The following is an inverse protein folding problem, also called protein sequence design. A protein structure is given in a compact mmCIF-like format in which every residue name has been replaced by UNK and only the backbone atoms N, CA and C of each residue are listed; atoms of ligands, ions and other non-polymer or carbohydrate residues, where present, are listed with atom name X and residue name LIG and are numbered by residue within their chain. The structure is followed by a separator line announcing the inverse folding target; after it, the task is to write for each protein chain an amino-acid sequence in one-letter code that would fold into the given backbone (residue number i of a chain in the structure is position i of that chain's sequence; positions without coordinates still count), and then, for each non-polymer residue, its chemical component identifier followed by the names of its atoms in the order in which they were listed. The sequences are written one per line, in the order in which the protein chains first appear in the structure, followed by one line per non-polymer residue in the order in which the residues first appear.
data_IF_246091871273
#
_entry.id   IF_246091871273
#
_cell.length_a   1.000
_cell.length_b   1.000
_cell.length_c   1.000
_cell.angle_alpha   90.00
_cell.angle_beta   90.00
_cell.angle_gamma   90.00
#
_symmetry.space_group_name_H-M   'P 1'
#
loop_
_entity.id
_entity.type
_entity.pdbx_description
1 polymer ?
#
# COMPACT_ATOMS: atom_id res chain seq x y z
N UNK A 1 14.54 -18.94 -5.02
CA UNK A 1 13.27 -18.80 -5.98
C UNK A 1 12.07 -18.11 -6.07
N UNK A 2 11.62 -17.89 -5.00
CA UNK A 2 10.65 -16.70 -4.55
C UNK A 2 11.41 -15.61 -5.16
N UNK A 3 12.69 -15.18 -5.39
CA UNK A 3 13.13 -13.38 -5.80
C UNK A 3 12.97 -13.49 -7.80
N UNK A 4 13.02 -14.89 -7.87
CA UNK A 4 13.21 -15.21 -9.79
C UNK A 4 11.45 -14.86 -9.81
N UNK A 5 11.03 -14.93 -9.32
CA UNK A 5 9.47 -15.09 -9.39
C UNK A 5 9.07 -13.27 -9.36
N UNK A 6 9.72 -12.93 -8.31
CA UNK A 6 9.52 -11.35 -8.00
C UNK A 6 10.08 -10.51 -9.42
N UNK A 7 11.22 -11.27 -9.34
CA UNK A 7 11.89 -10.15 -10.87
C UNK A 7 11.17 -10.81 -12.08
N UNK A 8 10.71 -12.02 -12.61
CA UNK A 8 9.55 -11.91 -13.65
C UNK A 8 8.64 -11.23 -13.36
N UNK A 9 7.97 -11.13 -12.61
CA UNK A 9 6.64 -9.53 -12.00
C UNK A 9 6.98 -8.34 -12.35
N UNK A 10 8.08 -8.14 -12.32
CA UNK A 10 8.38 -6.81 -12.10
C UNK A 10 8.79 -6.58 -13.70
N UNK A 11 10.16 -7.32 -14.34
CA UNK A 11 9.97 -7.75 -15.81
C UNK A 11 8.68 -7.45 -16.90
N UNK A 12 7.76 -7.79 -16.22
CA UNK A 12 6.45 -8.23 -17.21
C UNK A 12 5.45 -7.40 -16.71
N UNK A 13 5.86 -6.42 -16.11
CA UNK A 13 4.65 -5.51 -15.33
C UNK A 13 3.50 -5.35 -16.03
N UNK A 14 4.27 -4.25 -17.50
CA UNK A 14 3.21 -3.94 -18.50
C UNK A 14 2.24 -5.65 -18.84
N UNK A 15 2.59 -6.35 -18.66
CA UNK A 15 1.47 -7.52 -19.04
C UNK A 15 0.72 -7.74 -17.98
N UNK A 16 0.42 -7.32 -16.69
CA UNK A 16 -0.24 -7.77 -15.76
C UNK A 16 -1.68 -7.35 -16.23
N UNK A 17 -2.57 -8.26 -15.85
CA UNK A 17 -3.83 -8.57 -15.76
C UNK A 17 -4.60 -8.39 -14.37
N UNK A 18 -5.87 -8.29 -14.35
CA UNK A 18 -6.64 -8.71 -12.76
C UNK A 18 -6.44 -9.79 -12.60
N UNK A 19 -6.40 -10.75 -13.68
CA UNK A 19 -5.98 -12.62 -13.67
C UNK A 19 -4.86 -12.85 -12.96
N UNK A 20 -3.99 -12.07 -12.54
CA UNK A 20 -2.96 -12.16 -11.79
C UNK A 20 -2.81 -11.57 -10.26
N UNK A 21 -3.77 -11.17 -9.82
CA UNK A 21 -4.32 -10.90 -8.45
C UNK A 21 -4.32 -11.63 -7.44
N UNK A 22 -4.89 -13.07 -7.96
CA UNK A 22 -5.20 -14.18 -6.52
C UNK A 22 -3.44 -14.89 -6.86
N UNK A 23 -2.48 -14.76 -7.73
CA UNK A 23 -1.06 -15.17 -7.89
C UNK A 23 -0.51 -14.32 -6.82
N UNK A 24 -0.47 -13.18 -6.95
CA UNK A 24 0.23 -12.46 -6.52
C UNK A 24 -0.52 -12.10 -4.94
N UNK A 25 -1.35 -12.36 -4.60
CA UNK A 25 -2.20 -12.59 -3.15
C UNK A 25 -1.48 -13.92 -2.38
N UNK A 26 -1.34 -15.43 -3.09
CA UNK A 26 -0.88 -16.37 -2.91
C UNK A 26 0.65 -15.93 -2.41
N UNK A 27 1.56 -15.50 -3.50
CA UNK A 27 2.44 -15.20 -3.16
C UNK A 27 3.23 -14.10 -1.68
N UNK A 28 1.87 -13.79 -1.39
CA UNK A 28 2.10 -12.56 -0.49
C UNK A 28 1.92 -13.48 0.99
N UNK A 29 0.88 -14.32 0.91
CA UNK A 29 0.96 -15.24 2.17
C UNK A 29 1.65 -16.58 1.93
N UNK A 30 2.18 -17.36 0.95
CA UNK A 30 3.26 -18.31 1.10
C UNK A 30 4.26 -18.10 2.12
N UNK A 31 5.12 -16.87 2.07
CA UNK A 31 6.46 -16.87 2.92
C UNK A 31 6.41 -15.23 2.85
N UNK A 32 5.65 -14.97 3.70
CA UNK A 32 5.57 -13.19 3.80
C UNK A 32 6.73 -12.99 4.64
N UNK A 33 7.43 -11.50 4.11
CA UNK A 33 8.44 -10.81 4.49
C UNK A 33 8.12 -9.41 4.46
N UNK A 34 8.54 -8.24 4.74
CA UNK A 34 8.13 -6.90 4.22
C UNK A 34 9.04 -6.66 2.94
N UNK A 35 9.88 -7.01 2.73
CA UNK A 35 10.75 -6.82 1.46
C UNK A 35 9.77 -7.56 -0.17
N UNK A 36 9.57 -8.81 0.29
CA UNK A 36 8.49 -9.49 -0.77
C UNK A 36 7.08 -8.63 -1.11
N UNK A 37 7.16 -8.22 -0.04
CA UNK A 37 5.30 -7.43 0.17
C UNK A 37 5.94 -6.07 -0.69
N UNK A 38 6.59 -5.58 -0.06
CA UNK A 38 7.68 -4.17 -0.85
C UNK A 38 7.80 -4.69 -2.13
N UNK A 39 7.99 -5.09 -2.83
CA UNK A 39 8.21 -5.98 -3.97
C UNK A 39 6.68 -5.76 -4.93
N UNK A 40 6.40 -6.59 -4.29
CA UNK A 40 4.39 -7.02 -4.80
C UNK A 40 4.02 -5.84 -4.90
N UNK A 41 4.09 -4.71 -4.09
CA UNK A 41 2.85 -3.67 -4.25
C UNK A 41 2.95 -2.91 -5.38
N UNK A 42 4.04 -2.69 -6.51
CA UNK A 42 4.48 -1.99 -7.67
C UNK A 42 3.55 -3.27 -8.84
N UNK A 43 3.13 -4.23 -8.69
CA UNK A 43 2.45 -4.85 -9.51
C UNK A 43 1.03 -4.36 -9.38
N UNK A 44 0.56 -4.47 -8.06
CA UNK A 44 -0.62 -4.20 -7.72
C UNK A 44 -0.78 -2.97 -8.19
N UNK A 45 -0.46 -2.52 -7.74
CA UNK A 45 -0.57 -0.42 -8.61
C UNK A 45 -0.73 -0.85 -9.73
N UNK A 46 -0.04 -1.24 -10.60
CA UNK A 46 -0.03 -1.47 -11.96
C UNK A 46 -1.36 -1.66 -12.35
N UNK A 47 -1.55 -3.10 -12.19
CA UNK A 47 -3.14 -3.54 -12.16
C UNK A 47 -4.18 -2.55 -11.56
N UNK A 48 -4.11 -1.81 -10.74
CA UNK A 48 -4.98 -1.50 -9.91
C UNK A 48 -5.05 -0.02 -10.91
N UNK A 49 -3.96 0.55 -11.46
CA UNK A 49 -4.11 1.98 -12.21
C UNK A 49 -4.74 1.65 -13.51
N UNK A 50 -4.66 0.52 -14.10
CA UNK A 50 -5.13 0.25 -15.27
C UNK A 50 -6.22 -0.66 -15.25
N UNK A 51 -6.22 -1.18 -14.62
CA UNK A 51 -7.76 -1.90 -14.41
C UNK A 51 -8.32 -1.31 -13.26
N UNK A 52 -9.17 0.03 -13.02
CA UNK A 52 -9.80 0.64 -11.74
C UNK A 52 -10.90 -0.41 -11.36
N UNK A 53 -11.66 -1.18 -12.13
CA UNK A 53 -12.70 -2.22 -11.62
C UNK A 53 -11.69 -3.31 -10.35
N UNK A 54 -10.09 -3.54 -10.47
CA UNK A 54 -9.57 -3.82 -9.20
C UNK A 54 -9.46 -3.78 -7.85
N UNK A 55 -9.78 -2.50 -7.67
CA UNK A 55 -9.88 -1.57 -6.33
C UNK A 55 -10.36 -1.88 -5.39
N UNK A 56 -11.44 -2.74 -5.33
CA UNK A 56 -12.32 -3.52 -4.56
C UNK A 56 -11.73 -4.45 -3.97
N UNK A 57 -10.81 -5.15 -4.88
CA UNK A 57 -10.00 -6.31 -4.04
C UNK A 57 -9.00 -5.92 -3.48
N UNK A 58 -8.40 -4.82 -3.81
CA UNK A 58 -7.09 -3.97 -3.02
C UNK A 58 -7.97 -3.72 -1.63
N UNK A 59 -9.16 -3.12 -1.47
CA UNK A 59 -9.73 -2.18 -0.37
C UNK A 59 -10.22 -3.31 0.63
N UNK A 60 -10.65 -4.28 -0.37
CA UNK A 60 -11.12 -5.63 0.77
C UNK A 60 -9.47 -6.58 1.27
N UNK A 61 -8.35 -6.57 1.16
CA UNK A 61 -7.12 -6.83 1.12
C UNK A 61 -6.74 -5.92 2.68
N UNK A 62 -7.19 -4.72 2.42
CA UNK A 62 -7.05 -3.54 3.47
C UNK A 62 -7.44 -3.66 4.39
N UNK A 63 -8.69 -4.39 4.71
CA UNK A 63 -9.27 -5.28 5.58
C UNK A 63 -8.80 -6.99 6.16
N UNK A 64 -8.43 -7.67 5.45
CA UNK A 64 -7.69 -8.90 5.67
C UNK A 64 -7.43 -9.29 6.68
N UNK A 65 -7.49 -10.30 7.87
CA UNK A 65 -6.65 -10.64 9.21
C UNK A 65 -5.57 -10.49 8.75
N UNK A 66 -4.79 -11.19 7.37
CA UNK A 66 -3.09 -10.99 7.43
C UNK A 66 -3.03 -9.81 7.37
N UNK A 67 -1.80 -9.47 7.95
CA UNK A 67 -1.47 -8.28 8.04
C UNK A 67 -0.64 -7.71 7.12
N UNK A 68 0.10 -8.53 6.55
CA UNK A 68 0.82 -8.81 5.71
C UNK A 68 0.06 -8.39 4.22
N UNK A 69 -1.22 -8.79 3.74
CA UNK A 69 -1.82 -8.56 3.07
C UNK A 69 -2.74 -6.97 3.36
N UNK A 70 -2.84 -6.51 4.17
CA UNK A 70 -2.98 -4.82 4.92
C UNK A 70 -2.01 -4.51 4.21
N UNK A 71 -0.77 -5.07 4.31
CA UNK A 71 0.42 -3.93 4.02
C UNK A 71 0.70 -3.46 2.42
N UNK A 72 0.27 -4.44 2.05
CA UNK A 72 0.48 -4.90 0.19
C UNK A 72 -0.82 -3.93 -0.26
N UNK A 73 -1.90 -3.45 0.35
CA UNK A 73 -2.74 -2.99 0.35
C UNK A 73 -2.44 -1.70 0.48
N UNK A 74 -2.37 -0.88 1.58
CA UNK A 74 -1.71 0.59 2.21
C UNK A 74 -0.26 1.15 1.01
N UNK A 75 0.44 0.17 0.50
CA UNK A 75 1.77 0.72 -0.39
C UNK A 75 1.56 0.41 -1.69
N UNK A 76 0.37 -0.03 -2.25
CA UNK A 76 0.56 -0.36 -4.02
C UNK A 76 0.13 1.02 -4.32
N UNK A 77 -0.14 2.15 -3.70
CA UNK A 77 -0.04 3.53 -4.85
C UNK A 77 1.32 3.81 -4.64
N UNK A 78 1.92 3.76 -4.05
CA UNK A 78 3.53 4.22 -3.79
C UNK A 78 4.12 4.71 -4.93
N UNK A 79 4.65 5.62 -4.90
CA UNK A 79 5.33 6.50 -5.85
C UNK A 79 3.88 6.53 -7.90
N UNK A 80 3.11 6.27 -7.52
CA UNK A 80 1.91 6.73 -8.55
C UNK A 80 1.50 8.10 -8.83
N UNK A 81 1.73 9.44 -7.20
CA UNK A 81 2.41 10.56 -7.41
C UNK A 81 0.86 11.21 -8.06
N UNK A 82 0.70 12.09 -8.64
CA UNK A 82 -0.93 13.01 -8.96
C UNK A 82 -1.97 11.44 -10.05
N UNK A 83 -1.47 10.22 -10.32
CA UNK A 83 -2.11 9.30 -10.36
C UNK A 83 -2.77 8.16 -9.25
N UNK A 84 -1.94 9.26 -7.85
CA UNK A 84 -2.93 8.35 -7.05
C UNK A 84 -4.44 8.67 -6.65
N UNK A 85 -4.88 7.30 -6.22
CA UNK A 85 -6.39 7.62 -6.13
C UNK A 85 -6.58 7.93 -4.62
N UNK A 86 -7.15 9.35 -4.24
CA UNK A 86 -6.49 9.93 -2.65
C UNK A 86 -8.03 9.34 -2.03
N UNK A 87 -8.92 9.04 -2.65
CA UNK A 87 -10.36 8.77 -2.11
C UNK A 87 -9.78 7.01 -1.58
N UNK A 88 -9.41 6.43 -2.36
CA UNK A 88 -8.70 4.86 -2.09
C UNK A 88 -7.77 4.65 -0.38
N UNK A 89 -7.08 5.58 -0.89
CA UNK A 89 -5.50 5.70 -0.05
C UNK A 89 -6.76 6.25 1.09
N UNK A 90 -7.18 7.16 1.25
CA UNK A 90 -7.70 7.31 2.94
C UNK A 90 -8.46 6.27 3.23
N UNK A 91 -9.31 5.75 2.56
CA UNK A 91 -10.33 4.36 2.88
C UNK A 91 -9.34 3.18 3.31
N UNK A 92 -8.22 2.93 2.61
CA UNK A 92 -7.13 2.23 3.32
C UNK A 92 -6.40 2.58 4.43
N UNK A 93 -5.91 3.74 4.21
CA UNK A 93 -5.62 3.90 5.97
C UNK A 93 -6.38 3.94 6.77
N UNK A 94 -7.35 4.94 6.62
CA UNK A 94 -8.09 4.76 7.75
C UNK A 94 -8.93 2.66 8.40
N UNK A 95 -8.98 2.09 7.52
CA UNK A 95 -9.39 0.66 7.93
C UNK A 95 -8.03 0.59 8.61
N UNK A 96 -7.05 0.88 8.81
CA UNK A 96 -5.86 0.03 9.02
C UNK A 96 -5.32 1.34 10.49
N UNK A 97 -6.12 2.06 10.88
CA UNK A 97 -6.09 2.91 12.28
C UNK A 97 -6.09 1.94 13.80
N UNK A 98 -5.48 3.14 14.34
CA UNK A 98 -5.53 2.21 15.98
C UNK A 98 -4.37 0.88 16.15
N UNK A 99 -3.81 0.61 15.43
CA UNK A 99 -2.67 -0.60 15.06
C UNK A 99 -1.46 -0.22 16.18
N UNK A 100 -1.17 -1.44 16.48
CA UNK A 100 -0.44 -1.67 17.41
C UNK A 100 1.18 -2.42 16.57
N UNK A 101 0.60 -3.35 15.15
CA UNK A 101 1.63 -3.81 14.69
C UNK A 101 2.52 -2.94 13.75
N UNK A 102 3.53 -3.14 13.92
CA UNK A 102 5.40 -2.05 13.45
C UNK A 102 4.93 -1.71 12.15
N UNK A 103 4.40 -3.68 11.25
CA UNK A 103 4.89 -3.19 9.72
C UNK A 103 3.60 -2.82 9.60
N UNK A 104 2.20 -2.57 9.89
CA UNK A 104 1.68 -1.74 9.34
C UNK A 104 1.63 -0.02 9.52
N UNK A 105 1.82 -0.04 11.18
CA UNK A 105 1.80 2.02 10.86
C UNK A 105 3.35 2.65 10.44
N UNK A 106 4.78 1.12 10.28
CA UNK A 106 5.65 1.78 9.28
C UNK A 106 4.76 1.90 7.38
N UNK A 107 4.03 0.88 6.81
CA UNK A 107 3.50 1.25 5.82
C UNK A 107 2.74 2.37 5.98
N UNK A 108 1.83 2.56 6.88
CA UNK A 108 1.31 4.19 6.77
C UNK A 108 2.31 5.42 6.54
N UNK A 109 3.23 5.05 7.67
CA UNK A 109 3.52 6.13 7.42
C UNK A 109 4.76 6.31 6.14
N UNK A 110 5.17 5.57 5.45
CA UNK A 110 5.59 5.81 4.01
C UNK A 110 4.93 5.80 3.23
N UNK A 111 3.42 5.64 2.78
CA UNK A 111 2.39 5.96 2.37
C UNK A 111 1.95 7.38 2.37
N UNK A 112 2.02 7.73 3.34
CA UNK A 112 1.48 9.40 3.41
C UNK A 112 2.79 10.04 3.40
N UNK A 113 4.24 9.61 3.54
CA UNK A 113 5.46 10.61 3.00
C UNK A 113 5.80 10.62 1.96
N UNK A 114 5.62 9.32 1.32
CA UNK A 114 5.27 9.22 -0.24
C UNK A 114 4.62 10.35 -0.93
N UNK A 115 3.23 10.14 -0.60
CA UNK A 115 2.20 11.16 -1.03
C UNK A 115 2.28 12.58 -0.85
N UNK A 116 3.06 13.13 0.29
CA UNK A 116 3.39 14.52 0.51
C UNK A 116 4.39 14.96 0.01
N UNK A 117 5.14 14.59 -1.11
CA UNK A 117 5.99 14.59 -2.38
C UNK A 117 5.07 15.38 -3.08
N UNK A 118 3.74 14.79 -3.31
CA UNK A 118 3.00 15.45 -4.24
C UNK A 118 1.35 16.08 -3.70
N UNK A 119 1.10 15.91 -2.57
CA UNK A 119 0.09 16.65 -1.90
C UNK A 119 0.45 16.67 -1.09
N UNK A 120 1.15 17.62 -0.28
CA UNK A 120 1.70 17.99 0.98
C UNK A 120 0.82 18.66 2.18
N UNK A 121 -0.06 18.96 1.44
CA UNK A 121 -1.77 19.86 1.88
C UNK A 121 -2.90 18.43 2.48
N UNK A 122 -3.13 17.63 1.77
CA UNK A 122 -3.52 16.84 2.05
C UNK A 122 -3.18 15.88 3.49
N UNK A 123 -1.98 15.40 2.86
CA UNK A 123 -0.93 14.75 3.80
C UNK A 123 -1.70 15.37 5.40
N UNK A 124 -1.06 16.77 5.53
CA UNK A 124 -0.68 17.02 6.96
C UNK A 124 -3.00 17.54 7.21
N UNK A 125 -3.56 17.52 6.49
CA UNK A 125 -4.85 17.26 6.50
C UNK A 125 -5.45 15.94 7.31
N UNK A 126 -4.88 14.95 6.44
CA UNK A 126 -4.94 13.82 7.28
C UNK A 126 -4.67 13.03 8.23
N UNK A 127 -2.77 13.86 8.24
CA UNK A 127 -2.36 13.65 9.86
C UNK A 127 -2.86 14.45 10.94
N UNK A 128 -3.49 15.27 10.91
CA UNK A 128 -4.39 16.43 11.84
C UNK A 128 -5.31 15.77 12.10
N UNK A 129 -6.36 15.55 11.34
CA UNK A 129 -7.55 15.14 11.21
C UNK A 129 -7.78 13.51 12.50
N UNK A 130 -6.71 12.61 11.80
CA UNK A 130 -6.45 11.46 12.31
C UNK A 130 -5.58 11.28 13.25
N UNK A 131 -4.76 12.06 13.92
CA UNK A 131 -4.00 12.40 14.90
C UNK A 131 -3.79 11.29 16.48
N UNK A 132 -5.42 11.21 16.90
CA UNK A 132 -4.99 10.57 17.75
C UNK A 132 -5.33 8.89 18.03
N UNK A 133 -5.45 8.49 16.07
CA UNK A 133 -5.56 7.06 15.79
C UNK A 133 -4.63 7.27 14.94
N UNK A 134 -3.24 7.75 14.70
CA UNK A 134 -2.24 7.03 14.12
C UNK A 134 -1.18 6.94 14.89
N UNK A 135 0.00 6.24 15.07
CA UNK A 135 0.57 5.72 15.44
C UNK A 135 1.92 6.56 15.59
N UNK A 136 2.66 6.97 16.41
CA UNK A 136 3.59 8.14 16.87
C UNK A 136 4.85 7.82 15.54
N UNK A 137 5.11 6.52 14.87
CA UNK A 137 5.89 5.80 14.45
C UNK A 137 5.43 6.80 12.61
N UNK A 138 4.17 6.53 12.38
CA UNK A 138 3.32 6.74 11.05
C UNK A 138 3.06 8.16 11.06
N UNK A 139 3.12 9.16 12.04
CA UNK A 139 3.12 10.54 12.47
C UNK A 139 4.32 11.26 12.16
N UNK A 140 5.60 10.44 12.52
CA UNK A 140 6.82 11.11 12.52
C UNK A 140 7.23 10.71 10.75
N UNK A 141 7.05 9.57 10.48
CA UNK A 141 7.72 9.58 8.92
C UNK A 141 6.37 9.86 8.08
N UNK A 142 5.25 9.98 7.94
CA UNK A 142 4.57 10.61 7.15
C UNK A 142 4.45 12.64 7.10
N UNK A 143 5.24 12.97 8.40
CA UNK A 143 5.49 14.31 8.22
C UNK A 143 6.70 14.79 7.94
N UNK A 144 7.65 13.74 7.62
CA UNK A 144 8.82 13.92 7.21
C UNK A 144 9.39 14.93 6.27
N UNK A 145 8.54 15.04 5.58
CA UNK A 145 8.80 16.56 4.62
C UNK A 145 7.82 17.94 4.90
N UNK A 146 6.99 17.45 5.62
CA UNK A 146 5.91 18.57 5.71
C UNK A 146 6.77 19.81 6.37
#
# INVERSE_FOLDING_TARGET
MQYAVLDYLQLKQKALKPSDLPKIKKLAQTKPWWDTIDFLCRSVGYISLHYPETKKFVLEWSRDEDFWLRRLAIEHQLLQKEETDVQLLEQILVNNLDQTEFFINKAIGWALRDYSKTNPDWVLEFIEKYKDRLSKLSIKEGSKYL
#
